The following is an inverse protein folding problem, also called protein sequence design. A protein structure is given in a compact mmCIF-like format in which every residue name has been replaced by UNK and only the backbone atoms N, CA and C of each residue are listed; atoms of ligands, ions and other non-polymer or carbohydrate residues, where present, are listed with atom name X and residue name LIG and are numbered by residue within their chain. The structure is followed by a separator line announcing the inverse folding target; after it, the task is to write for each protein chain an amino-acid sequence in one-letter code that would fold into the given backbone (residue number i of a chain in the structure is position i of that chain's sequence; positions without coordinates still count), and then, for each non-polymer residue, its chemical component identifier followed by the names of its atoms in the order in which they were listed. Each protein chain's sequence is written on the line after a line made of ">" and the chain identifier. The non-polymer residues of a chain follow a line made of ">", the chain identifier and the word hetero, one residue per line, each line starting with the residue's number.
data_IF_620693349879
#
_entry.id   IF_620693349879
#
_cell.length_a   1.000
_cell.length_b   1.000
_cell.length_c   1.000
_cell.angle_alpha   90.00
_cell.angle_beta   90.00
_cell.angle_gamma   90.00
#
_symmetry.space_group_name_H-M   'P 1'
#
loop_
_entity.id
_entity.type
_entity.pdbx_description
1 polymer ?
#
# COMPACT_ATOMS: atom_id res chain seq x y z
N UNK A 1 1.72 41.37 38.87
CA UNK A 1 2.56 40.40 39.27
C UNK A 1 2.77 39.28 39.01
N UNK A 2 3.48 38.13 38.13
CA UNK A 2 3.27 36.84 37.32
C UNK A 2 4.18 36.13 37.12
N UNK A 3 5.32 35.49 37.99
CA UNK A 3 5.93 34.94 37.51
C UNK A 3 6.02 34.00 36.56
N UNK A 4 7.36 33.72 35.81
CA UNK A 4 7.47 33.06 34.88
C UNK A 4 8.55 31.98 35.44
N UNK A 5 8.36 30.98 35.56
CA UNK A 5 9.17 29.79 35.19
C UNK A 5 9.81 28.75 34.61
N UNK A 6 10.89 29.10 33.89
CA UNK A 6 11.59 28.58 33.21
C UNK A 6 11.84 26.97 33.38
N UNK A 7 11.62 26.18 32.77
CA UNK A 7 12.13 24.71 33.30
C UNK A 7 13.06 24.65 31.89
N UNK A 8 14.04 24.41 32.43
CA UNK A 8 15.74 24.00 31.35
C UNK A 8 15.83 22.83 31.49
N UNK A 9 15.47 22.01 30.52
CA UNK A 9 15.75 20.15 30.03
C UNK A 9 17.11 19.92 30.31
N UNK A 10 18.09 19.72 31.33
CA UNK A 10 19.43 19.12 30.65
C UNK A 10 19.56 17.89 31.04
N UNK A 11 20.16 17.83 29.27
CA UNK A 11 20.16 15.88 28.35
C UNK A 11 21.77 16.11 28.92
N UNK A 12 21.93 14.88 29.99
CA UNK A 12 23.21 14.53 30.98
C UNK A 12 23.60 12.80 29.88
N UNK A 13 24.85 13.60 29.01
CA UNK A 13 25.44 12.60 28.66
C UNK A 13 26.12 11.19 29.30
N UNK A 14 25.66 10.57 29.85
CA UNK A 14 26.21 8.97 30.92
C UNK A 14 27.30 8.75 29.08
N UNK A 15 28.37 8.24 29.79
CA UNK A 15 29.79 8.05 29.21
C UNK A 15 29.64 6.68 30.19
N UNK A 16 29.88 5.41 29.29
CA UNK A 16 29.61 3.87 29.93
C UNK A 16 31.09 3.57 29.47
N UNK A 17 32.03 3.71 30.60
CA UNK A 17 33.31 2.96 30.53
C UNK A 17 33.17 1.64 30.34
N UNK A 18 33.40 1.04 29.07
CA UNK A 18 33.82 -0.38 28.96
C UNK A 18 35.23 -0.72 30.17
N UNK A 19 35.36 -1.57 30.76
CA UNK A 19 36.69 -2.28 31.51
C UNK A 19 36.19 -3.54 30.30
N UNK A 20 37.55 -3.67 29.86
CA UNK A 20 38.28 -4.90 28.85
C UNK A 20 38.53 -5.89 30.19
N UNK A 21 37.58 -6.82 30.42
CA UNK A 21 38.49 -7.86 31.18
C UNK A 21 39.42 -9.56 29.99
N UNK A 22 40.39 -9.28 30.23
CA UNK A 22 41.11 -10.32 29.53
C UNK A 22 40.82 -11.63 29.73
N UNK A 23 40.59 -12.20 27.98
CA UNK A 23 40.49 -13.91 28.47
C UNK A 23 41.33 -14.06 27.72
N UNK A 24 42.12 -15.56 28.71
CA UNK A 24 43.59 -16.34 27.82
C UNK A 24 43.33 -16.75 26.31
N UNK A 25 43.72 -16.48 25.99
CA UNK A 25 44.50 -16.91 24.27
C UNK A 25 44.65 -18.59 24.63
N UNK A 26 43.57 -19.35 24.48
CA UNK A 26 43.96 -21.04 23.43
C UNK A 26 44.34 -20.75 22.24
N UNK A 27 45.48 -21.41 21.84
CA UNK A 27 46.11 -21.30 20.49
C UNK A 27 46.03 -22.85 19.75
N UNK A 28 44.73 -22.81 19.19
CA UNK A 28 44.51 -24.30 18.42
C UNK A 28 45.25 -24.11 17.21
N UNK A 29 46.53 -24.49 16.48
CA UNK A 29 46.93 -24.49 15.62
C UNK A 29 45.80 -25.72 15.07
N UNK A 30 45.23 -24.86 13.90
CA UNK A 30 44.37 -25.38 12.56
C UNK A 30 44.98 -25.04 11.75
N UNK A 31 45.43 -25.26 10.19
CA UNK A 31 45.52 -24.50 8.83
C UNK A 31 44.36 -24.45 8.16
N UNK A 32 43.95 -23.37 8.43
CA UNK A 32 42.89 -22.68 8.00
C UNK A 32 43.38 -21.89 6.89
N UNK A 33 43.50 -21.82 5.69
CA UNK A 33 43.71 -21.47 4.53
C UNK A 33 43.33 -19.68 4.39
N UNK A 34 43.80 -18.87 4.94
CA UNK A 34 43.37 -17.58 4.40
C UNK A 34 43.25 -16.99 3.72
N UNK A 35 42.24 -17.45 2.72
CA UNK A 35 41.57 -16.60 1.56
C UNK A 35 41.93 -14.78 2.03
N UNK A 36 42.70 -14.20 2.25
CA UNK A 36 43.16 -13.12 1.91
C UNK A 36 42.00 -12.24 1.01
N UNK A 37 40.84 -12.08 1.30
CA UNK A 37 39.89 -11.34 0.54
C UNK A 37 40.66 -9.49 0.68
N UNK A 38 41.38 -9.76 -0.60
CA UNK A 38 42.07 -8.18 -1.00
C UNK A 38 40.91 -7.13 -0.90
N UNK A 39 40.49 -6.64 -0.35
CA UNK A 39 39.25 -5.55 0.01
C UNK A 39 39.73 -4.48 -0.66
N UNK A 40 41.04 -4.10 -0.15
CA UNK A 40 41.72 -2.84 -1.05
C UNK A 40 41.39 -2.64 -2.25
N UNK A 41 41.05 -3.58 -3.38
CA UNK A 41 41.11 -3.46 -4.63
C UNK A 41 39.96 -4.05 -5.47
N UNK A 42 38.89 -4.46 -4.28
CA UNK A 42 37.39 -3.93 -5.16
C UNK A 42 36.63 -3.62 -6.09
N UNK A 43 36.61 -3.29 -7.03
CA UNK A 43 35.99 -2.14 -7.37
C UNK A 43 34.94 -1.70 -7.08
N UNK A 44 34.73 -0.08 -6.72
CA UNK A 44 33.57 -0.01 -6.10
C UNK A 44 32.28 -0.21 -6.79
N UNK A 45 31.00 -0.18 -6.51
CA UNK A 45 30.01 -0.53 -7.28
C UNK A 45 29.37 0.60 -7.52
N UNK A 46 29.05 1.13 -8.93
CA UNK A 46 28.84 1.97 -9.37
C UNK A 46 27.00 2.70 -9.00
N UNK A 47 27.11 4.05 -8.33
CA UNK A 47 26.15 4.47 -7.77
C UNK A 47 24.47 3.84 -8.47
N UNK A 48 24.96 3.78 -10.20
CA UNK A 48 23.58 3.74 -11.14
C UNK A 48 23.60 2.37 -10.73
N UNK A 49 24.32 1.71 -10.36
CA UNK A 49 24.12 0.10 -10.67
C UNK A 49 23.64 -0.23 -9.04
N UNK A 50 23.33 0.55 -7.82
CA UNK A 50 22.40 -0.10 -6.77
C UNK A 50 21.28 1.62 -6.65
N UNK A 51 21.60 2.49 -7.22
CA UNK A 51 20.23 3.35 -7.41
C UNK A 51 20.05 4.47 -8.44
N UNK A 52 20.07 3.67 -9.75
CA UNK A 52 19.83 4.08 -11.17
C UNK A 52 18.26 3.55 -11.24
N UNK A 53 17.31 4.21 -11.81
CA UNK A 53 16.15 4.01 -12.22
C UNK A 53 16.20 2.75 -13.06
N UNK A 54 15.37 1.67 -12.75
CA UNK A 54 15.07 0.96 -13.46
C UNK A 54 14.77 0.91 -15.11
N UNK A 55 15.30 -0.02 -15.82
CA UNK A 55 14.68 -0.47 -17.01
C UNK A 55 13.10 -0.15 -17.39
N UNK A 56 12.72 -0.83 -16.23
CA UNK A 56 11.28 -1.36 -16.84
C UNK A 56 10.69 -1.78 -15.37
N UNK A 57 9.64 -1.28 -14.38
CA UNK A 57 9.23 -1.51 -13.24
C UNK A 57 7.46 -1.24 -13.66
N UNK A 58 6.78 -2.04 -12.04
CA UNK A 58 5.60 -1.78 -11.76
C UNK A 58 4.64 -2.20 -13.22
N UNK A 59 4.90 -3.41 -13.83
CA UNK A 59 3.95 -3.45 -15.29
C UNK A 59 2.69 -3.95 -14.80
N UNK A 60 1.59 -3.79 -15.35
CA UNK A 60 0.56 -4.14 -14.88
C UNK A 60 -0.27 -4.00 -16.36
N UNK A 61 -1.36 -5.08 -16.46
CA UNK A 61 -2.46 -5.30 -17.69
C UNK A 61 -3.52 -4.31 -17.32
N UNK A 62 -4.28 -3.81 -18.11
CA UNK A 62 -5.39 -3.40 -18.13
C UNK A 62 -6.68 -4.28 -18.09
N UNK A 63 -7.45 -3.45 -17.45
CA UNK A 63 -8.43 -4.57 -16.93
C UNK A 63 -9.76 -5.18 -17.84
N UNK A 64 -9.33 -4.71 -19.18
CA UNK A 64 -10.00 -5.24 -20.41
C UNK A 64 -9.00 -6.77 -20.96
N UNK A 65 -7.24 -6.34 -20.45
CA UNK A 65 -6.13 -7.08 -21.30
C UNK A 65 -6.15 -6.73 -22.25
N UNK A 66 -6.02 -5.47 -23.07
CA UNK A 66 -6.07 -5.19 -24.63
C UNK A 66 -4.27 -4.60 -24.38
N UNK A 67 -4.27 -4.15 -23.15
CA UNK A 67 -2.94 -2.95 -22.84
C UNK A 67 -1.95 -3.49 -21.58
N UNK A 68 -0.65 -3.15 -21.76
CA UNK A 68 0.44 -3.49 -20.93
C UNK A 68 0.85 -1.99 -20.74
N UNK A 69 0.74 -1.94 -19.68
CA UNK A 69 1.42 -0.75 -19.10
C UNK A 69 3.05 -1.04 -18.00
N UNK A 70 3.54 0.00 -18.27
CA UNK A 70 5.27 0.15 -17.02
C UNK A 70 5.58 1.01 -16.97
N UNK A 71 6.58 1.17 -15.46
CA UNK A 71 7.13 2.79 -15.28
C UNK A 71 8.33 2.58 -15.94
N UNK A 72 9.36 3.38 -16.91
CA UNK A 72 10.23 3.65 -17.24
C UNK A 72 10.89 4.12 -18.18
N UNK A 73 12.37 4.92 -17.49
CA UNK A 73 12.94 6.44 -17.95
C UNK A 73 12.54 6.86 -19.63
N UNK A 74 11.82 8.29 -19.51
CA UNK A 74 11.73 9.32 -20.67
C UNK A 74 13.14 10.39 -20.63
N UNK A 75 14.11 10.43 -21.12
CA UNK A 75 15.10 11.31 -20.42
C UNK A 75 15.40 11.78 -19.32
N UNK A 76 15.65 10.17 -18.47
CA UNK A 76 16.13 10.15 -17.52
C UNK A 76 14.96 9.99 -16.02
N UNK A 77 13.95 10.44 -15.77
CA UNK A 77 12.70 10.48 -15.36
C UNK A 77 12.05 9.41 -15.35
N UNK A 78 11.34 8.93 -14.64
CA UNK A 78 10.30 7.81 -14.61
C UNK A 78 9.02 8.45 -14.85
N UNK A 79 8.03 7.89 -16.04
CA UNK A 79 6.78 8.05 -16.95
C UNK A 79 6.37 6.76 -16.69
N UNK A 80 4.77 6.80 -17.39
CA UNK A 80 3.99 5.45 -17.82
C UNK A 80 4.52 5.41 -18.91
N UNK A 81 4.46 4.24 -19.68
CA UNK A 81 4.71 3.50 -20.61
C UNK A 81 3.44 2.96 -21.23
N UNK A 82 3.07 2.76 -22.13
CA UNK A 82 1.91 1.71 -22.81
C UNK A 82 2.24 1.14 -23.88
N UNK A 83 2.23 -0.01 -24.22
CA UNK A 83 2.07 -0.76 -25.60
C UNK A 83 -0.02 -1.77 -25.75
N UNK A 84 0.25 -2.21 -26.70
CA UNK A 84 -0.76 -3.37 -27.54
C UNK A 84 -0.12 -4.37 -26.29
N UNK A 85 -1.69 -5.54 -25.69
CA UNK A 85 -0.81 -7.00 -25.27
C UNK A 85 0.16 -7.59 -25.60
N UNK A 86 -0.40 -7.55 -27.07
CA UNK A 86 -0.05 -8.56 -28.45
C UNK A 86 1.48 -7.76 -29.44
N UNK A 87 1.70 -6.20 -28.90
CA UNK A 87 2.78 -5.93 -29.65
C UNK A 87 3.70 -5.07 -28.74
N UNK A 88 4.14 -5.93 -27.88
CA UNK A 88 5.10 -4.69 -27.20
C UNK A 88 5.96 -3.85 -27.37
N UNK A 89 6.23 -3.66 -29.03
CA UNK A 89 7.87 -3.42 -29.44
C UNK A 89 6.68 -1.92 -30.40
N UNK A 90 5.49 -1.90 -30.04
CA UNK A 90 4.87 -0.54 -30.23
C UNK A 90 4.61 0.48 -29.37
N UNK A 91 5.87 0.46 -28.45
CA UNK A 91 5.10 1.20 -26.88
C UNK A 91 5.17 2.63 -27.22
N UNK A 92 4.75 3.34 -26.27
CA UNK A 92 4.59 5.04 -26.27
C UNK A 92 4.94 5.18 -25.05
N UNK A 93 5.11 6.31 -24.43
CA UNK A 93 4.96 7.59 -23.19
C UNK A 93 3.53 8.12 -23.46
N UNK A 94 3.08 7.77 -22.24
CA UNK A 94 1.71 8.21 -21.61
C UNK A 94 1.60 9.78 -20.79
N UNK A 95 3.14 9.59 -20.12
CA UNK A 95 3.17 10.99 -19.63
C UNK A 95 4.53 11.67 -19.44
N UNK A 96 4.45 12.72 -18.82
CA UNK A 96 5.28 13.81 -19.58
C UNK A 96 6.38 14.30 -18.35
N UNK A 97 6.13 13.74 -17.56
CA UNK A 97 6.90 14.15 -16.32
C UNK A 97 8.48 14.38 -16.75
N UNK A 98 9.29 15.66 -16.02
CA UNK A 98 10.56 16.13 -16.53
C UNK A 98 11.57 16.15 -15.11
N UNK A 99 10.95 16.49 -14.33
CA UNK A 99 11.26 16.61 -12.92
C UNK A 99 11.08 15.47 -11.79
N UNK A 100 10.26 15.62 -11.47
CA UNK A 100 9.75 14.31 -10.84
C UNK A 100 9.38 13.09 -11.09
N UNK A 101 9.50 12.00 -10.90
CA UNK A 101 9.35 10.68 -11.26
C UNK A 101 7.60 10.02 -10.65
N UNK A 102 7.36 10.07 -11.86
CA UNK A 102 6.04 8.82 -11.38
C UNK A 102 6.43 7.54 -11.13
N UNK A 103 5.91 7.63 -9.75
CA UNK A 103 6.44 6.35 -8.48
C UNK A 103 5.08 5.13 -8.72
N UNK A 104 3.95 5.92 -8.65
CA UNK A 104 2.71 4.94 -9.08
C UNK A 104 1.80 5.11 -9.56
N UNK A 105 1.30 4.60 -10.41
CA UNK A 105 0.29 4.99 -11.27
C UNK A 105 -0.80 3.71 -11.47
N UNK A 106 -2.06 3.57 -11.81
CA UNK A 106 -2.77 2.25 -11.75
C UNK A 106 -3.88 2.73 -12.54
N UNK A 107 -4.63 1.46 -13.22
CA UNK A 107 -5.45 2.00 -14.45
C UNK A 107 -7.09 2.02 -13.68
N UNK A 108 -7.72 2.73 -14.61
CA UNK A 108 -8.97 3.39 -14.45
C UNK A 108 -9.98 2.33 -14.83
N UNK A 109 -10.76 1.71 -13.79
CA UNK A 109 -11.85 0.27 -14.02
C UNK A 109 -12.10 -0.07 -15.79
N UNK A 110 -12.74 1.16 -15.89
CA UNK A 110 -12.69 1.05 -17.44
C UNK A 110 -12.09 1.06 -18.32
N UNK A 111 -10.95 1.02 -18.24
CA UNK A 111 -9.16 0.57 -18.80
C UNK A 111 -9.30 2.05 -19.93
N UNK A 112 -9.91 2.97 -19.68
CA UNK A 112 -9.73 4.00 -20.33
C UNK A 112 -8.77 4.81 -20.38
N UNK A 113 -8.20 4.75 -19.25
CA UNK A 113 -7.59 6.11 -18.84
C UNK A 113 -6.46 5.17 -17.69
N UNK A 114 -5.38 5.45 -17.55
CA UNK A 114 -4.02 5.60 -16.87
C UNK A 114 -3.95 6.87 -15.55
N UNK A 115 -4.45 6.34 -14.41
CA UNK A 115 -4.30 7.35 -13.30
C UNK A 115 -2.84 7.24 -12.31
N UNK A 116 -2.60 8.65 -11.92
CA UNK A 116 -1.46 8.23 -11.41
C UNK A 116 -1.83 9.95 -10.18
N UNK A 117 -0.38 9.94 -9.23
CA UNK A 117 -0.40 10.44 -8.04
C UNK A 117 1.02 11.39 -8.07
N UNK A 118 0.84 12.52 -8.00
CA UNK A 118 2.17 13.34 -8.36
C UNK A 118 2.20 14.79 -7.83
N UNK A 119 3.20 15.11 -6.97
CA UNK A 119 3.28 16.58 -6.84
C UNK A 119 3.70 17.67 -7.59
N UNK A 120 4.15 18.84 -6.91
CA UNK A 120 4.43 19.78 -7.76
C UNK A 120 5.74 20.40 -7.11
N UNK A 121 6.72 19.75 -7.60
CA UNK A 121 8.22 20.19 -6.96
C UNK A 121 8.69 19.87 -5.95
N UNK A 122 8.34 18.64 -5.29
CA UNK A 122 8.01 18.46 -4.35
C UNK A 122 7.51 18.62 -2.72
N UNK A 123 6.37 19.79 -3.11
CA UNK A 123 5.76 20.73 -2.18
C UNK A 123 4.66 19.18 -1.37
N UNK A 124 4.51 18.09 -1.72
CA UNK A 124 3.98 17.08 -1.37
C UNK A 124 2.59 17.15 -0.94
N UNK A 125 1.64 17.65 -1.73
CA UNK A 125 0.70 18.32 -1.88
C UNK A 125 -0.01 17.49 -3.66
N UNK A 126 -0.01 15.87 -3.62
CA UNK A 126 -0.52 15.33 -4.07
C UNK A 126 -1.35 15.36 -4.93
N UNK A 127 -1.70 15.76 -6.49
CA UNK A 127 -2.93 15.33 -7.49
C UNK A 127 -3.19 14.29 -7.35
N UNK A 128 -4.19 14.05 -7.93
CA UNK A 128 -4.61 13.09 -8.64
C UNK A 128 -4.44 13.32 -10.41
N UNK A 129 -4.44 12.83 -11.22
CA UNK A 129 -3.71 12.86 -12.92
C UNK A 129 -4.46 11.71 -13.65
N UNK A 130 -5.15 12.13 -14.70
CA UNK A 130 -5.71 10.86 -16.10
C UNK A 130 -5.22 11.05 -16.75
N UNK A 131 -4.50 10.11 -17.66
CA UNK A 131 -4.41 9.59 -18.83
C UNK A 131 -5.05 9.45 -19.88
N UNK A 132 -5.57 9.81 -20.87
CA UNK A 132 -6.83 8.77 -21.76
C UNK A 132 -5.92 8.14 -22.61
N UNK A 133 -6.04 6.65 -22.52
CA UNK A 133 -5.11 6.12 -23.31
C UNK A 133 -5.14 5.91 -24.69
N UNK A 134 -6.12 6.01 -25.70
CA UNK A 134 -5.87 6.46 -26.48
C UNK A 134 -5.68 8.03 -27.55
N UNK A 135 -6.33 8.90 -26.97
CA UNK A 135 -5.61 10.12 -27.10
C UNK A 135 -4.20 11.13 -26.55
N UNK A 136 -3.75 10.24 -25.74
CA UNK A 136 -2.85 10.88 -25.09
C UNK A 136 -2.88 11.91 -24.28
N UNK A 137 -4.41 11.99 -23.83
CA UNK A 137 -4.36 13.78 -23.37
C UNK A 137 -4.51 13.58 -21.57
N UNK A 138 -3.58 14.50 -21.23
CA UNK A 138 -4.10 14.49 -19.25
C UNK A 138 -4.80 15.48 -19.14
N UNK A 139 -5.57 14.70 -17.97
CA UNK A 139 -6.24 15.87 -16.95
C UNK A 139 -5.89 15.69 -15.41
N UNK A 140 -5.99 16.90 -14.99
CA UNK A 140 -5.86 17.23 -13.33
C UNK A 140 -6.98 17.02 -12.95
N UNK A 141 -7.69 15.53 -12.24
CA UNK A 141 -8.94 15.38 -12.16
C UNK A 141 -9.05 16.36 -10.26
N UNK A 142 -8.40 16.41 -9.42
CA UNK A 142 -7.99 16.91 -7.97
C UNK A 142 -7.60 18.23 -8.21
N UNK A 143 -7.63 19.78 -8.85
CA UNK A 143 -7.03 20.46 -8.87
C UNK A 143 -6.91 21.85 -8.09
N UNK A 144 -6.56 21.22 -6.77
CA UNK A 144 -7.14 21.93 -5.58
C UNK A 144 -5.68 22.58 -4.90
N UNK A 145 -5.64 23.86 -4.65
CA UNK A 145 -4.26 24.27 -3.86
C UNK A 145 -3.95 23.68 -2.28
N UNK A 146 -2.89 23.53 -2.53
CA UNK A 146 -2.56 22.95 -0.76
C UNK A 146 -3.26 21.71 -0.14
N UNK A 147 -3.78 20.77 -1.42
CA UNK A 147 -4.76 19.41 -0.74
C UNK A 147 -3.75 18.09 -1.76
N UNK A 148 -3.91 17.43 -0.69
CA UNK A 148 -3.39 15.83 -1.42
C UNK A 148 -4.11 14.49 -1.25
N UNK A 149 -4.40 14.13 -2.35
CA UNK A 149 -5.20 13.20 -2.59
C UNK A 149 -4.62 11.81 -2.39
N UNK A 150 -5.69 11.05 -1.63
CA UNK A 150 -5.46 9.56 -1.07
C UNK A 150 -6.72 9.01 -2.25
N UNK A 151 -6.48 7.63 -2.76
CA UNK A 151 -7.58 6.72 -3.20
C UNK A 151 -7.85 5.61 -2.04
N UNK A 152 -9.30 6.07 -1.75
CA UNK A 152 -10.03 5.27 -0.80
C UNK A 152 -10.42 3.71 -1.38
N UNK A 153 -10.65 4.17 -2.65
CA UNK A 153 -10.95 2.24 -3.20
C UNK A 153 -11.74 2.67 -4.82
N UNK A 154 -11.97 1.77 -5.07
CA UNK A 154 -11.66 1.47 -6.79
C UNK A 154 -12.59 0.14 -6.61
N UNK A 155 -13.62 -0.04 -7.67
CA UNK A 155 -14.66 -1.25 -8.39
C UNK A 155 -14.14 -1.88 -9.49
N UNK A 156 -14.26 -3.23 -9.22
CA UNK A 156 -14.37 -3.90 -11.16
C UNK A 156 -15.36 -3.66 -11.42
N UNK A 157 -16.45 -3.42 -10.57
CA UNK A 157 -18.12 -3.43 -11.15
C UNK A 157 -18.56 -2.12 -11.72
N UNK A 158 -18.28 -0.79 -10.82
CA UNK A 158 -18.57 0.49 -11.29
C UNK A 158 -17.14 1.05 -11.24
N UNK A 159 -17.34 1.34 -12.84
CA UNK A 159 -16.10 1.07 -13.59
C UNK A 159 -15.95 3.11 -14.04
N UNK A 160 -16.86 3.52 -14.07
CA UNK A 160 -16.65 4.90 -14.31
C UNK A 160 -16.21 5.53 -12.99
N UNK A 161 -15.93 5.48 -11.63
CA UNK A 161 -16.17 6.00 -10.34
C UNK A 161 -15.15 5.83 -9.56
N UNK A 162 -14.30 6.57 -8.77
CA UNK A 162 -13.59 5.92 -7.46
C UNK A 162 -13.95 6.54 -6.59
N UNK A 163 -13.29 6.16 -5.24
CA UNK A 163 -13.18 6.99 -3.68
C UNK A 163 -12.47 7.61 -3.53
N UNK A 164 -12.10 8.35 -3.32
CA UNK A 164 -10.78 9.34 -2.79
C UNK A 164 -11.05 10.20 -1.77
N UNK A 165 -9.83 10.21 -1.04
CA UNK A 165 -9.61 11.13 -0.12
C UNK A 165 -9.38 12.54 -0.30
N UNK A 166 -9.49 13.60 0.40
CA UNK A 166 -9.13 14.93 -0.16
C UNK A 166 -8.91 15.82 1.30
N UNK A 167 -7.76 16.60 1.61
CA UNK A 167 -7.58 17.15 2.67
C UNK A 167 -7.84 18.66 2.79
N UNK A 168 -8.61 18.72 1.44
CA UNK A 168 -8.78 20.33 1.50
C UNK A 168 -9.53 21.20 2.28
N UNK A 169 -10.39 20.62 2.79
CA UNK A 169 -11.41 21.39 3.93
C UNK A 169 -10.43 21.31 4.93
N UNK A 170 -9.87 20.30 5.55
CA UNK A 170 -9.15 20.64 6.91
C UNK A 170 -7.34 19.75 6.48
N UNK A 171 -6.26 20.42 6.95
CA UNK A 171 -4.82 19.90 6.32
C UNK A 171 -4.89 18.44 7.14
N UNK A 172 -5.28 18.17 7.71
CA UNK A 172 -4.78 17.10 8.94
C UNK A 172 -5.99 16.45 8.14
N UNK A 173 -6.96 15.88 8.00
CA UNK A 173 -8.10 14.80 7.89
C UNK A 173 -8.17 14.68 6.32
N UNK A 174 -8.70 13.60 5.45
CA UNK A 174 -8.99 13.96 4.30
C UNK A 174 -10.47 13.15 4.55
N UNK A 175 -11.48 13.72 3.61
CA UNK A 175 -12.49 13.68 3.72
C UNK A 175 -12.74 12.68 2.17
N UNK A 176 -14.21 12.05 2.23
CA UNK A 176 -13.93 11.06 1.62
C UNK A 176 -14.84 11.76 0.28
N UNK A 177 -14.98 11.54 -0.52
CA UNK A 177 -14.95 12.01 -1.96
C UNK A 177 -15.45 10.80 -3.17
N UNK A 178 -16.69 10.63 -3.78
CA UNK A 178 -16.68 9.88 -4.81
C UNK A 178 -16.58 11.16 -6.27
N UNK A 179 -15.71 10.11 -7.10
CA UNK A 179 -14.81 11.23 -8.30
C UNK A 179 -15.57 10.48 -9.06
N UNK A 180 -16.47 10.69 -10.08
CA UNK A 180 -16.61 10.52 -11.54
C UNK A 180 -15.38 10.64 -12.12
N UNK A 181 -15.45 9.70 -13.04
CA UNK A 181 -13.92 9.58 -14.08
C UNK A 181 -14.41 10.24 -15.40
N UNK A 182 -15.30 10.05 -15.85
CA UNK A 182 -15.99 10.67 -16.97
C UNK A 182 -15.94 11.89 -16.93
N UNK A 183 -16.29 12.58 -15.87
CA UNK A 183 -16.85 14.22 -15.56
C UNK A 183 -15.77 15.09 -14.72
N UNK A 184 -15.12 14.34 -13.91
CA UNK A 184 -14.42 15.00 -13.26
C UNK A 184 -15.32 15.24 -11.62
N UNK A 185 -16.87 15.11 -11.33
CA UNK A 185 -17.10 15.53 -10.88
C UNK A 185 -17.04 14.97 -9.04
N UNK A 186 -16.89 15.66 -8.33
CA UNK A 186 -16.56 14.72 -6.85
C UNK A 186 -17.97 15.36 -6.14
N UNK A 187 -18.85 14.43 -5.89
CA UNK A 187 -19.57 13.75 -4.66
C UNK A 187 -18.94 13.81 -3.16
N UNK A 188 -19.08 14.49 -1.94
CA UNK A 188 -18.66 14.53 -0.67
C UNK A 188 -19.52 13.41 0.31
N UNK A 189 -18.96 12.21 0.04
CA UNK A 189 -19.68 11.11 1.09
C UNK A 189 -19.32 11.39 2.63
N UNK A 190 -18.03 11.50 3.35
CA UNK A 190 -18.22 11.59 4.64
C UNK A 190 -17.64 12.60 4.75
N UNK A 191 -17.68 13.63 6.04
CA UNK A 191 -16.58 14.58 6.38
C UNK A 191 -15.73 13.93 7.50
N UNK A 192 -14.42 13.79 7.57
CA UNK A 192 -13.68 13.60 8.06
C UNK A 192 -13.14 14.23 9.34
N UNK A 193 -14.10 13.91 10.63
CA UNK A 193 -13.82 14.36 11.62
C UNK A 193 -12.56 13.80 12.44
N UNK A 194 -11.67 13.02 12.54
CA UNK A 194 -10.51 12.27 13.49
C UNK A 194 -10.43 10.77 12.88
N UNK A 195 -10.25 10.43 11.92
CA UNK A 195 -10.01 9.06 11.37
C UNK A 195 -8.89 9.05 10.34
N UNK A 196 -8.00 8.38 10.67
CA UNK A 196 -6.56 8.31 9.47
C UNK A 196 -7.07 7.39 8.45
N UNK A 197 -8.18 6.80 8.21
CA UNK A 197 -8.51 6.06 7.33
C UNK A 197 -10.04 5.34 7.04
N UNK A 198 -10.30 5.60 5.55
CA UNK A 198 -11.41 4.54 5.33
C UNK A 198 -11.52 3.19 4.77
N UNK A 199 -12.01 2.03 4.73
CA UNK A 199 -12.44 0.96 3.82
C UNK A 199 -13.58 1.09 2.81
N UNK A 200 -13.43 0.58 1.45
CA UNK A 200 -15.32 0.49 1.15
C UNK A 200 -15.10 -0.95 0.61
N UNK A 201 -16.50 -1.33 0.42
CA UNK A 201 -16.09 -2.69 -0.68
C UNK A 201 -16.31 -2.22 -2.03
N UNK A 202 -16.65 -3.19 -3.31
CA UNK A 202 -16.54 -3.77 -4.08
C UNK A 202 -18.13 -2.49 -5.06
N UNK A 203 -19.09 -2.25 -4.10
CA UNK A 203 -20.28 -1.29 -4.71
C UNK A 203 -19.59 -0.13 -4.27
N UNK A 204 -18.73 0.48 -3.94
CA UNK A 204 -18.01 1.48 -3.64
C UNK A 204 -18.85 2.25 -2.26
N UNK A 205 -19.66 1.57 -1.09
CA UNK A 205 -20.18 2.13 -0.44
C UNK A 205 -19.05 1.41 0.69
N UNK A 206 -18.77 2.90 1.82
CA UNK A 206 -17.59 2.83 2.39
C UNK A 206 -17.77 2.14 4.03
N UNK A 207 -17.46 0.94 4.15
CA UNK A 207 -18.04 0.22 5.11
C UNK A 207 -17.16 0.61 6.68
N UNK A 208 -16.05 1.47 6.73
CA UNK A 208 -15.51 1.11 7.35
C UNK A 208 -14.64 2.30 7.46
N UNK A 209 -14.64 2.86 8.96
CA UNK A 209 -13.39 3.74 9.37
C UNK A 209 -12.68 3.43 10.37
N UNK A 210 -11.08 3.70 10.91
CA UNK A 210 -9.76 3.59 11.25
C UNK A 210 -9.46 5.06 12.21
N UNK A 211 -9.72 4.77 12.89
CA UNK A 211 -8.87 5.73 14.06
C UNK A 211 -7.55 5.61 14.93
N UNK A 212 -7.02 6.31 15.07
CA UNK A 212 -5.78 5.45 16.55
C UNK A 212 -6.17 5.91 17.91
N UNK A 213 -6.01 4.77 18.41
CA UNK A 213 -6.48 5.01 19.99
C UNK A 213 -5.51 5.15 20.85
N UNK A 214 -6.05 5.53 21.81
CA UNK A 214 -5.06 6.33 22.87
C UNK A 214 -4.16 4.96 23.15
N UNK A 215 -4.55 4.36 23.39
CA UNK A 215 -3.02 3.06 23.38
C UNK A 215 -2.40 2.47 22.68
N UNK A 216 -2.06 3.51 21.77
CA UNK A 216 -1.10 3.15 20.31
C UNK A 216 -1.61 2.04 19.63
N UNK A 217 -2.87 1.69 19.50
CA UNK A 217 -3.43 0.66 18.66
C UNK A 217 -4.45 1.42 17.43
N UNK A 218 -5.20 0.54 17.36
CA UNK A 218 -6.40 1.32 16.44
C UNK A 218 -7.90 0.90 16.62
N UNK A 219 -8.57 1.86 16.82
CA UNK A 219 -10.38 1.35 16.65
C UNK A 219 -10.91 1.44 15.41
N UNK A 220 -11.58 0.30 14.91
CA UNK A 220 -12.67 0.08 13.58
C UNK A 220 -14.00 0.01 14.05
N UNK A 221 -14.32 1.32 13.63
CA UNK A 221 -15.96 1.60 13.08
C UNK A 221 -16.86 0.96 12.12
N UNK A 222 -18.03 0.28 12.18
CA UNK A 222 -18.76 0.57 11.18
C UNK A 222 -18.96 1.51 10.71
N UNK A 223 -19.45 1.34 9.38
CA UNK A 223 -19.99 3.00 8.12
C UNK A 223 -21.41 1.93 7.36
N UNK A 224 -22.28 2.57 7.97
CA UNK A 224 -23.51 2.44 6.66
C UNK A 224 -24.21 3.50 6.41
N UNK A 225 -24.49 3.52 5.69
CA UNK A 225 -25.32 5.02 4.78
C UNK A 225 -24.31 6.14 5.12
N UNK A 226 -22.94 6.56 4.80
CA UNK A 226 -22.04 7.33 5.18
C UNK A 226 -22.21 7.63 6.76
N UNK A 227 -22.95 7.01 7.36
CA UNK A 227 -23.09 7.58 9.01
C UNK A 227 -21.75 6.02 9.87
N UNK A 228 -21.21 7.21 10.11
CA UNK A 228 -20.02 6.64 11.02
C UNK A 228 -20.78 5.85 12.33
N UNK A 229 -20.71 4.69 12.94
CA UNK A 229 -20.70 4.20 13.99
C UNK A 229 -20.40 4.98 15.59
N UNK A 230 -20.90 5.17 16.59
CA UNK A 230 -20.85 5.61 17.58
C UNK A 230 -19.75 5.32 18.32
N UNK A 231 -19.86 4.02 18.24
CA UNK A 231 -18.84 3.23 18.90
C UNK A 231 -18.09 2.23 17.86
N UNK A 232 -16.72 2.04 18.51
CA UNK A 232 -15.78 0.68 17.63
C UNK A 232 -16.57 -0.48 17.91
N UNK A 233 -16.44 -1.14 16.85
CA UNK A 233 -16.87 -2.88 17.09
C UNK A 233 -15.59 -3.87 16.48
N UNK A 234 -14.39 -3.31 16.94
CA UNK A 234 -13.40 -3.88 17.00
C UNK A 234 -11.82 -3.11 17.09
N UNK A 235 -11.21 -3.59 17.90
CA UNK A 235 -9.95 -2.63 18.11
C UNK A 235 -8.68 -3.58 18.49
N UNK A 236 -7.78 -2.61 17.90
CA UNK A 236 -6.72 -3.55 18.40
C UNK A 236 -5.52 -2.65 19.83
N UNK A 237 -4.41 -3.87 20.41
CA UNK A 237 -3.54 -3.20 20.84
C UNK A 237 -2.59 -2.85 20.42
N UNK A 238 -1.64 -1.87 20.69
CA UNK A 238 -0.36 -1.33 20.24
C UNK A 238 0.67 -2.82 19.39
N UNK A 239 0.87 -3.40 20.34
CA UNK A 239 1.44 -4.62 19.73
C UNK A 239 1.19 -5.17 18.81
N UNK A 240 -0.35 -5.37 18.52
CA UNK A 240 -1.11 -5.61 17.24
C UNK A 240 -1.04 -5.01 16.00
N UNK A 241 -0.69 -3.58 16.12
CA UNK A 241 -1.38 -2.62 14.83
C UNK A 241 -1.01 -2.71 13.92
N UNK A 242 0.04 -3.20 13.63
CA UNK A 242 1.14 -3.19 12.33
C UNK A 242 0.59 -4.55 11.37
N UNK A 243 -0.27 -5.47 12.61
CA UNK A 243 0.03 -6.35 12.04
C UNK A 243 -1.78 -7.30 11.84
N UNK A 244 -2.19 -6.23 12.63
CA UNK A 244 -3.85 -6.62 12.78
C UNK A 244 -4.45 -5.53 11.80
N UNK A 245 -4.81 -5.86 10.42
CA UNK A 245 -5.25 -5.32 9.31
C UNK A 245 -6.84 -5.43 8.57
N UNK A 246 -7.87 -5.10 8.38
CA UNK A 246 -8.97 -4.97 7.39
C UNK A 246 -7.90 -5.55 6.01
N UNK A 247 -8.52 -6.77 5.21
CA UNK A 247 -8.29 -6.81 4.04
C UNK A 247 -8.50 -6.79 2.92
N UNK A 248 -10.42 -6.44 3.42
CA UNK A 248 -10.87 -6.34 2.59
C UNK A 248 -12.39 -7.11 2.47
N UNK A 249 -13.26 -6.92 1.42
CA UNK A 249 -14.37 -7.63 1.53
C UNK A 249 -14.76 -8.71 0.33
N UNK A 250 -15.21 -9.53 0.33
CA UNK A 250 -16.20 -10.14 -1.03
C UNK A 250 -17.11 -9.04 -1.71
N UNK A 251 -17.38 -9.31 -2.96
CA UNK A 251 -17.81 -9.09 -3.78
C UNK A 251 -19.51 -8.56 -3.28
N UNK A 252 -19.65 -9.23 -2.97
CA UNK A 252 -21.58 -9.30 -2.14
C UNK A 252 -21.53 -8.52 -0.53
N UNK A 253 -20.26 -7.99 -0.47
CA UNK A 253 -20.34 -7.81 0.91
C UNK A 253 -20.56 -8.00 2.27
N UNK A 254 -20.58 -9.39 2.27
CA UNK A 254 -21.00 -10.30 3.14
C UNK A 254 -19.86 -10.91 4.01
N UNK A 255 -19.15 -11.30 3.39
CA UNK A 255 -17.69 -11.52 4.11
C UNK A 255 -16.53 -10.25 4.36
N UNK A 256 -15.66 -9.80 5.28
CA UNK A 256 -14.53 -8.85 5.68
C UNK A 256 -13.55 -10.16 5.43
N UNK A 257 -12.73 -9.74 5.19
CA UNK A 257 -10.87 -10.84 5.40
C UNK A 257 -10.71 -10.00 6.71
N UNK A 258 -9.61 -10.18 7.61
CA UNK A 258 -8.64 -9.32 8.08
C UNK A 258 -6.92 -10.43 8.22
N UNK A 259 -6.60 -9.30 8.06
CA UNK A 259 -4.97 -10.16 8.95
C UNK A 259 -4.89 -9.90 10.11
N UNK A 260 -4.88 -10.85 11.31
CA UNK A 260 -5.47 -10.79 12.32
C UNK A 260 -4.24 -11.36 13.22
N UNK A 261 -3.47 -10.54 14.13
CA UNK A 261 -2.12 -11.45 14.77
C UNK A 261 -2.78 -11.63 16.20
N UNK A 262 -4.00 -11.09 17.46
CA UNK A 262 -4.14 -10.66 18.41
C UNK A 262 -4.33 -12.38 18.61
N UNK A 263 -3.80 -12.38 20.07
CA UNK A 263 -3.57 -13.59 20.65
C UNK A 263 -2.80 -15.14 19.51
N UNK A 264 -1.86 -14.41 18.80
CA UNK A 264 -0.77 -14.82 18.13
C UNK A 264 0.67 -14.47 18.03
N UNK A 265 1.37 -15.60 17.80
CA UNK A 265 2.53 -15.29 17.46
C UNK A 265 2.59 -14.81 16.08
N UNK A 266 1.65 -15.22 14.80
CA UNK A 266 2.01 -14.65 13.91
C UNK A 266 0.54 -14.10 12.99
N UNK A 267 0.43 -13.39 12.29
CA UNK A 267 -1.03 -13.40 11.71
C UNK A 267 -1.52 -13.80 10.65
N UNK A 268 -3.13 -14.38 11.14
CA UNK A 268 -3.65 -15.03 10.34
C UNK A 268 -4.31 -14.44 9.23
N UNK A 269 -4.62 -15.26 8.14
CA UNK A 269 -6.00 -14.71 7.07
C UNK A 269 -7.15 -15.20 7.73
N UNK A 270 -8.02 -14.23 8.43
CA UNK A 270 -9.57 -14.24 8.67
C UNK A 270 -10.91 -13.82 8.52
N UNK A 271 -11.28 -14.73 7.87
CA UNK A 271 -12.52 -14.36 7.07
C UNK A 271 -13.44 -13.93 8.60
N UNK A 272 -14.52 -13.02 8.27
CA UNK A 272 -15.45 -12.34 9.39
C UNK A 272 -16.69 -12.37 8.62
N UNK A 273 -17.78 -13.12 9.24
CA UNK A 273 -19.22 -12.90 8.42
C UNK A 273 -19.30 -10.86 9.05
N UNK A 274 -19.63 -10.09 8.07
CA UNK A 274 -20.13 -8.54 8.81
C UNK A 274 -21.40 -8.36 9.01
N UNK A 275 -22.28 -9.19 9.65
CA UNK A 275 -23.83 -9.04 10.19
C UNK A 275 -23.68 -9.93 11.40
N UNK A 276 -23.32 -10.93 11.25
CA UNK A 276 -23.04 -11.76 12.97
C UNK A 276 -21.61 -11.36 13.68
N UNK A 277 -20.29 -11.19 12.50
CA UNK A 277 -19.10 -10.73 13.50
C UNK A 277 -18.88 -11.90 13.61
N UNK A 278 -19.23 -13.29 13.62
CA UNK A 278 -18.77 -14.19 13.41
C UNK A 278 -17.63 -14.54 12.72
N UNK A 279 -15.90 -15.10 13.24
CA UNK A 279 -14.96 -15.16 12.89
C UNK A 279 -14.80 -16.67 12.34
N UNK A 280 -13.66 -17.05 10.87
CA UNK A 280 -13.22 -17.91 11.23
C UNK A 280 -11.45 -17.91 10.57
N UNK A 281 -10.90 -18.53 11.01
CA UNK A 281 -9.38 -18.57 10.27
C UNK A 281 -9.43 -19.47 8.56
N UNK A 282 -8.71 -18.65 7.45
CA UNK A 282 -8.96 -19.12 6.24
C UNK A 282 -7.37 -19.88 6.46
N UNK A 283 -6.18 -18.95 6.46
CA UNK A 283 -5.09 -19.61 6.98
C UNK A 283 -4.14 -19.16 7.70
N UNK A 284 -2.77 -20.05 8.20
CA UNK A 284 -2.50 -19.70 9.61
C UNK A 284 -0.74 -20.25 8.74
N UNK A 285 0.81 -19.85 9.35
CA UNK A 285 1.49 -20.52 9.34
C UNK A 285 2.59 -19.92 10.65
N UNK A 286 3.24 -20.91 11.11
CA UNK A 286 3.70 -20.86 12.36
C UNK A 286 5.22 -19.52 12.51
N UNK A 287 5.52 -19.94 11.11
CA UNK A 287 7.07 -19.06 10.95
C UNK A 287 6.94 -17.56 10.72
N UNK A 288 5.74 -17.46 9.81
CA UNK A 288 5.79 -16.02 9.71
C UNK A 288 4.04 -15.48 9.54
N UNK A 289 3.90 -14.24 9.32
CA UNK A 289 2.55 -13.72 9.32
C UNK A 289 1.99 -13.97 7.75
N UNK A 290 0.74 -14.40 7.60
CA UNK A 290 0.32 -14.55 6.54
C UNK A 290 0.06 -12.65 5.62
N UNK A 291 0.70 -12.86 4.11
CA UNK A 291 1.20 -11.46 4.22
C UNK A 291 0.48 -10.83 2.83
N UNK A 292 0.02 -12.37 1.83
CA UNK A 292 -0.07 -11.24 0.81
C UNK A 292 -1.87 -12.68 -0.05
N UNK A 293 -2.45 -11.79 -0.72
CA UNK A 293 -4.24 -12.84 -1.58
C UNK A 293 -3.99 -12.85 -2.40
N UNK A 294 -4.11 -13.55 -3.78
CA UNK A 294 -4.49 -14.05 -4.79
C UNK A 294 -6.16 -13.96 -4.39
N UNK A 295 -7.37 -13.27 -4.96
CA UNK A 295 -8.66 -12.85 -4.85
C UNK A 295 -9.12 -13.40 -6.27
N UNK A 296 -10.34 -13.88 -6.18
CA UNK A 296 -11.37 -14.57 -7.48
C UNK A 296 -11.91 -12.97 -8.06
N UNK A 297 -11.83 -12.25 -8.79
CA UNK A 297 -12.26 -11.14 -9.79
C UNK A 297 -13.93 -10.46 -8.90
N UNK A 298 -14.74 -12.06 -9.11
CA UNK A 298 -16.11 -12.01 -9.51
C UNK A 298 -16.41 -11.87 -8.29
N UNK A 299 -16.04 -12.46 -7.42
CA UNK A 299 -16.51 -13.04 -5.85
C UNK A 299 -15.66 -12.25 -4.51
N UNK A 300 -14.22 -11.88 -5.09
CA UNK A 300 -14.36 -11.61 -4.01
C UNK A 300 -12.86 -12.35 -3.15
N UNK A 301 -13.73 -14.03 -3.63
CA UNK A 301 -12.90 -14.74 -2.29
C UNK A 301 -11.86 -14.89 -2.70
N UNK A 302 -10.92 -15.63 -1.61
CA UNK A 302 -9.41 -15.72 -1.30
C UNK A 302 -9.11 -16.68 -1.94
N UNK A 303 -8.15 -17.24 -3.33
CA UNK A 303 -7.78 -18.38 -3.62
C UNK A 303 -6.66 -18.55 -3.06
N UNK A 304 -5.72 -17.94 -2.48
CA UNK A 304 -4.48 -18.34 -2.45
C UNK A 304 -4.02 -17.31 -1.49
N UNK A 305 -2.97 -17.63 -0.60
CA UNK A 305 -2.48 -16.81 0.32
C UNK A 305 -0.91 -16.77 0.41
N UNK A 306 -0.19 -15.89 0.69
CA UNK A 306 1.25 -15.87 0.73
C UNK A 306 2.11 -15.76 1.65
N UNK A 307 3.28 -16.55 2.58
CA UNK A 307 3.97 -16.39 3.20
C UNK A 307 4.95 -15.90 2.84
N UNK A 308 5.91 -15.22 3.71
CA UNK A 308 7.04 -14.88 3.70
C UNK A 308 8.21 -14.86 4.41
N UNK A 309 8.91 -15.85 4.29
CA UNK A 309 9.71 -16.55 5.37
C UNK A 309 11.05 -16.12 5.29
N UNK A 310 11.73 -17.08 4.59
CA UNK A 310 12.88 -16.86 3.66
C UNK A 310 12.71 -16.60 1.96
N UNK A 311 11.51 -17.12 1.43
CA UNK A 311 11.06 -16.46 0.20
C UNK A 311 9.95 -16.33 0.25
N UNK A 312 9.28 -15.70 -0.80
CA UNK A 312 7.76 -15.77 -0.37
C UNK A 312 7.05 -17.13 -1.18
N UNK A 313 6.45 -17.77 -0.54
CA UNK A 313 5.60 -19.27 -0.60
C UNK A 313 4.18 -18.74 -0.67
N UNK A 314 3.62 -19.39 -1.94
CA UNK A 314 2.40 -19.46 -2.25
C UNK A 314 1.16 -20.14 -1.37
N UNK A 315 0.79 -20.38 -0.61
CA UNK A 315 -0.25 -21.38 -0.36
C UNK A 315 -1.69 -21.23 -1.35
N UNK A 316 -1.99 -22.03 -1.56
CA UNK A 316 -3.40 -22.34 -2.85
C UNK A 316 -4.36 -22.47 -2.11
N UNK A 317 -5.98 -22.28 -1.60
CA UNK A 317 -6.89 -22.56 -1.11
C UNK A 317 -7.67 -23.08 -2.30
N UNK A 318 -7.79 -22.62 -3.37
CA UNK A 318 -8.14 -22.99 -4.30
C UNK A 318 -7.22 -24.31 -5.58
N UNK A 319 -7.96 -25.36 -5.68
CA UNK A 319 -7.63 -26.35 -6.23
C UNK A 319 -6.90 -25.60 -8.00
N UNK A 320 -7.92 -25.12 -8.60
CA UNK A 320 -7.30 -24.51 -10.08
C UNK A 320 -6.33 -23.43 -9.71
N UNK A 321 -6.20 -22.33 -8.89
CA UNK A 321 -4.81 -21.73 -8.76
C UNK A 321 -3.78 -22.39 -8.30
N UNK A 322 -4.17 -23.69 -7.84
CA UNK A 322 -3.06 -24.12 -7.02
C UNK A 322 -1.81 -25.13 -8.51
N UNK A 323 -2.49 -25.59 -9.70
CA UNK A 323 -2.18 -25.79 -10.58
C UNK A 323 -1.66 -24.97 -11.15
N UNK A 324 -1.84 -23.29 -11.59
CA UNK A 324 -1.24 -22.14 -12.01
C UNK A 324 0.18 -22.01 -11.05
N UNK A 325 0.07 -22.06 -9.62
CA UNK A 325 0.91 -21.49 -9.26
C UNK A 325 2.25 -22.51 -9.10
N UNK A 326 1.43 -23.87 -8.90
CA UNK A 326 2.66 -24.97 -9.37
C UNK A 326 3.74 -25.12 -10.61
N UNK A 327 3.02 -23.76 -11.11
CA UNK A 327 3.68 -23.36 -13.27
C UNK A 327 4.61 -22.83 -12.80
N UNK A 328 4.04 -21.90 -12.08
CA UNK A 328 5.29 -20.36 -11.69
C UNK A 328 6.33 -20.67 -10.97
#
# INVERSE_FOLDING_TARGET
>A
MFHRHKIALAIGCATAALTLAAVPSFASTDDSMTATTNAENAPLIPREALFGNPTRAGGQISPDGKWISWLAPSNGVLNVWLAPADDLDNAKVMTKATDRPIRQYFWAPDSASLLYIQDKGGDENFLLYGVNVETGVETTLTDFENTRVMVVGGSDRIKDKILIGLNNRDPQYHDVYMLDLNTGELTELIENNGYAGFMADDNLDVRMAIRPNQDGGMDFFKVTDNEIAAEPFSATAMEDSLTTNPAGFTTDGKTMYWYDSRGRNTAALVAMDVDTGETRVIAEDERADIGGSIRDQETGEVEADSVYYLKNEWVALDPEVKASLDFL
#
